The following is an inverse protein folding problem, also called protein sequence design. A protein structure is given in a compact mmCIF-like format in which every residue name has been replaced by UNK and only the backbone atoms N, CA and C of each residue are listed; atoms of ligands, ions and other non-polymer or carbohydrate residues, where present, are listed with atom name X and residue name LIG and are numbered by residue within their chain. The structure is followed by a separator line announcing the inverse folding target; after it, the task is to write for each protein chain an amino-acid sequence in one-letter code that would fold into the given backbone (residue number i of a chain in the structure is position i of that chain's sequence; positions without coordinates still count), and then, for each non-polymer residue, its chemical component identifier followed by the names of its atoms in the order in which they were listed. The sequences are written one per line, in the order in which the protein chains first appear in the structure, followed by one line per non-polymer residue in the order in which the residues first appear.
data_IF_274685437236
#
_entry.id   IF_274685437236
#
_cell.length_a   1.000
_cell.length_b   1.000
_cell.length_c   1.000
_cell.angle_alpha   90.00
_cell.angle_beta   90.00
_cell.angle_gamma   90.00
#
_symmetry.space_group_name_H-M   'P 1'
#
loop_
_entity.id
_entity.type
_entity.pdbx_description
1 polymer ?
#
# COMPACT_ATOMS: atom_id res chain seq x y z
N UNK A 1 5.38 7.55 -0.33
CA UNK A 1 4.77 6.86 -0.97
C UNK A 1 3.20 6.85 -1.69
N UNK A 2 3.45 6.49 -2.63
CA UNK A 2 1.80 5.57 -3.22
C UNK A 2 2.09 4.15 -3.37
N UNK A 3 1.63 2.75 -3.17
CA UNK A 3 1.44 1.49 -3.01
C UNK A 3 -0.05 1.28 -3.78
N UNK A 4 0.33 0.58 -5.11
CA UNK A 4 -0.93 -0.21 -5.39
C UNK A 4 -0.29 -1.85 -5.48
N UNK A 5 -1.81 -2.20 -4.78
CA UNK A 5 -1.31 -4.24 -5.09
C UNK A 5 -2.22 -4.84 -5.89
N UNK A 6 -1.65 -5.76 -6.66
CA UNK A 6 -2.00 -6.33 -7.65
C UNK A 6 -2.59 -8.07 -6.74
N UNK A 7 -3.98 -8.36 -7.28
CA UNK A 7 -4.27 -9.65 -7.06
C UNK A 7 -4.64 -10.67 -8.42
N UNK A 8 -4.33 -12.41 -7.90
CA UNK A 8 -4.77 -12.54 -8.98
C UNK A 8 -6.11 -12.59 -9.30
N UNK A 9 -7.12 -12.64 -8.85
CA UNK A 9 -8.62 -12.21 -9.63
C UNK A 9 -8.78 -11.07 -10.23
N UNK A 10 -8.23 -10.34 -10.40
CA UNK A 10 -7.80 -8.82 -11.18
C UNK A 10 -8.48 -7.54 -10.62
N UNK A 11 -8.12 -7.96 -8.91
CA UNK A 11 -8.40 -6.53 -8.10
C UNK A 11 -7.10 -5.93 -7.96
N UNK A 12 -7.19 -4.91 -7.72
CA UNK A 12 -6.35 -3.94 -7.26
C UNK A 12 -6.55 -2.91 -5.92
N UNK A 13 -5.57 -2.52 -5.40
CA UNK A 13 -5.83 -1.30 -4.29
C UNK A 13 -4.77 -0.56 -4.34
N UNK A 14 -5.14 0.57 -4.15
CA UNK A 14 -4.69 1.63 -4.11
C UNK A 14 -4.43 2.12 -2.66
N UNK A 15 -3.27 2.78 -2.05
CA UNK A 15 -2.92 3.25 -1.05
C UNK A 15 -1.69 4.63 -0.92
N UNK A 16 -2.49 6.02 -0.65
CA UNK A 16 -1.99 6.79 -0.41
C UNK A 16 -0.69 7.61 1.32
N UNK A 17 0.02 7.84 1.23
CA UNK A 17 0.86 8.08 2.34
C UNK A 17 1.83 7.17 2.69
N UNK A 18 1.94 5.78 2.07
CA UNK A 18 2.14 4.75 2.50
C UNK A 18 3.91 4.92 3.19
N UNK A 19 3.38 4.23 4.21
CA UNK A 19 4.95 4.23 5.31
C UNK A 19 5.63 2.71 6.26
N UNK A 20 6.34 2.80 6.32
CA UNK A 20 7.32 1.53 6.98
C UNK A 20 6.61 -0.05 6.29
N UNK A 21 6.99 0.03 4.56
CA UNK A 21 6.17 -0.91 4.19
C UNK A 21 7.44 -1.95 3.96
N UNK A 22 7.10 -3.11 4.17
CA UNK A 22 7.49 -4.55 4.93
C UNK A 22 6.63 -5.58 4.11
N UNK A 23 7.52 -5.85 2.86
CA UNK A 23 7.37 -7.19 2.16
C UNK A 23 7.70 -8.53 2.16
N UNK A 24 7.11 -10.10 2.81
CA UNK A 24 7.04 -10.82 2.46
C UNK A 24 6.68 -12.13 1.63
N UNK A 25 7.25 -12.95 1.35
CA UNK A 25 6.77 -13.74 -0.28
C UNK A 25 5.37 -13.59 -0.37
N UNK A 26 4.41 -13.82 0.59
CA UNK A 26 2.69 -13.78 0.63
C UNK A 26 2.14 -12.93 1.07
N UNK A 27 2.92 -11.57 1.70
CA UNK A 27 2.37 -10.90 2.66
C UNK A 27 2.91 -9.86 2.80
N UNK A 28 2.31 -8.64 2.31
CA UNK A 28 2.63 -7.18 2.38
C UNK A 28 2.01 -6.20 3.52
N UNK A 29 3.07 -6.07 4.44
CA UNK A 29 2.90 -5.02 5.54
C UNK A 29 2.93 -3.47 5.31
N UNK A 30 2.30 -2.88 5.67
CA UNK A 30 2.66 -0.83 5.70
C UNK A 30 1.33 -0.26 6.57
N UNK A 31 1.95 1.02 6.53
CA UNK A 31 1.12 2.21 7.36
C UNK A 31 0.82 3.24 6.00
N UNK A 32 -0.23 2.94 6.42
CA UNK A 32 -1.22 4.33 5.74
C UNK A 32 -1.93 5.40 6.14
N UNK A 33 -2.49 6.60 5.85
CA UNK A 33 -3.34 7.51 6.19
C UNK A 33 -4.85 7.17 5.21
N UNK A 34 -5.30 6.59 6.59
CA UNK A 34 -7.04 6.67 5.78
C UNK A 34 -7.35 8.21 5.44
N UNK A 35 -7.97 8.34 4.64
CA UNK A 35 -8.47 9.90 4.05
C UNK A 35 -9.99 10.43 4.15
N UNK A 36 -11.01 9.20 4.47
CA UNK A 36 -12.12 8.89 4.56
C UNK A 36 -12.08 9.18 6.57
N UNK A 37 -11.20 8.92 6.97
CA UNK A 37 -11.19 8.63 8.50
C UNK A 37 -10.36 9.93 9.42
N UNK A 38 -9.37 10.54 8.63
CA UNK A 38 -8.17 11.02 8.65
C UNK A 38 -7.67 10.79 9.93
N UNK A 39 -7.15 9.03 9.53
CA UNK A 39 -6.65 8.74 10.75
C UNK A 39 -5.71 7.53 10.35
N UNK A 40 -4.23 7.78 10.98
CA UNK A 40 -3.37 6.55 10.28
C UNK A 40 -3.65 5.07 10.93
N UNK A 41 -3.04 4.23 9.93
CA UNK A 41 -3.59 3.06 10.21
C UNK A 41 -2.62 1.94 9.89
N UNK A 42 -2.53 0.71 10.28
CA UNK A 42 -1.66 -0.13 10.44
C UNK A 42 -2.18 -1.29 8.95
N UNK A 43 -1.85 -1.76 7.78
CA UNK A 43 -2.60 -2.88 7.14
C UNK A 43 -1.49 -3.93 7.03
N UNK A 44 -2.21 -5.54 6.65
CA UNK A 44 -1.64 -6.32 6.48
C UNK A 44 -2.33 -7.12 5.30
N UNK A 45 -1.84 -7.51 4.18
CA UNK A 45 -2.36 -7.98 3.18
C UNK A 45 -1.25 -9.62 2.71
N UNK A 46 -2.40 -10.03 2.26
CA UNK A 46 -1.89 -11.64 2.21
C UNK A 46 -2.46 -12.37 0.53
N UNK A 47 -1.91 -12.90 0.27
CA UNK A 47 -2.16 -13.22 -1.53
C UNK A 47 -2.28 -12.41 -2.61
N UNK A 48 -0.85 -11.33 -2.30
CA UNK A 48 -0.73 -10.20 -3.49
C UNK A 48 0.72 -10.73 -4.36
N UNK A 49 -0.12 -10.95 -5.45
CA UNK A 49 1.07 -11.53 -6.94
C UNK A 49 1.67 -10.65 -7.09
N UNK A 50 2.06 -9.23 -6.95
CA UNK A 50 2.53 -7.97 -7.45
C UNK A 50 2.39 -6.84 -6.85
N UNK A 51 3.01 -5.56 -6.67
CA UNK A 51 3.21 -4.46 -6.34
C UNK A 51 3.37 -3.51 -6.95
N UNK A 52 3.06 -2.32 -7.04
CA UNK A 52 3.53 -0.74 -7.42
C UNK A 52 4.25 0.19 -7.06
N UNK A 53 5.03 0.76 -6.66
CA UNK A 53 5.73 1.91 -5.74
C UNK A 53 5.92 3.05 -6.50
N UNK A 54 4.64 4.26 -6.38
CA UNK A 54 5.01 5.52 -6.82
C UNK A 54 5.97 6.53 -5.53
N UNK A 55 6.96 6.87 -5.63
CA UNK A 55 7.26 8.33 -4.92
C UNK A 55 7.36 9.30 -5.83
N UNK A 56 5.91 9.54 -5.59
CA UNK A 56 5.78 10.64 -5.55
C UNK A 56 6.52 11.80 -5.33
N UNK A 57 7.48 12.65 -6.07
CA UNK A 57 8.32 13.52 -5.91
C UNK A 57 7.62 14.59 -4.82
N UNK A 58 7.70 15.03 -3.59
CA UNK A 58 7.09 16.04 -2.87
C UNK A 58 7.62 17.28 -3.45
N UNK A 59 7.21 17.92 -4.28
CA UNK A 59 7.03 19.33 -4.38
C UNK A 59 7.18 20.05 -3.41
N UNK A 60 8.09 20.95 -2.88
CA UNK A 60 8.39 21.60 -2.05
C UNK A 60 7.61 23.00 -2.35
#
# INVERSE_FOLDING_TARGET
MDLILFYANGQTFRFGQVTNLKMDSDKVEFDYYGESTKTYRHACFTGVIGYSTENKPVMR
#
